data_IF_957706477073
#
_entry.id   IF_957706477073
#
_cell.length_a   1.000
_cell.length_b   1.000
_cell.length_c   1.000
_cell.angle_alpha   90.00
_cell.angle_beta   90.00
_cell.angle_gamma   90.00
#
_symmetry.space_group_name_H-M   'P 1'
#
loop_
_entity.id
_entity.type
_entity.pdbx_description
1 polymer ?
#
# COMPACT_ATOMS: atom_id res chain seq x y z
N UNK A 1 28.84 53.53 13.11
CA UNK A 1 28.42 53.85 14.65
C UNK A 1 27.54 52.19 15.05
N UNK A 2 28.51 51.70 16.01
CA UNK A 2 28.19 50.23 16.50
C UNK A 2 27.20 49.84 17.63
N UNK A 3 26.99 48.96 18.27
CA UNK A 3 26.29 48.99 19.37
C UNK A 3 24.90 47.84 19.20
N UNK A 4 24.64 47.26 19.85
CA UNK A 4 25.21 46.12 21.08
C UNK A 4 24.17 44.79 21.22
N UNK A 5 24.88 43.77 20.83
CA UNK A 5 25.24 43.01 22.46
C UNK A 5 23.78 42.35 22.72
N UNK A 6 24.05 41.32 22.61
CA UNK A 6 24.84 39.95 23.37
C UNK A 6 23.30 39.88 24.58
N UNK A 7 22.92 38.69 24.38
CA UNK A 7 22.09 38.01 25.75
C UNK A 7 22.29 36.25 25.01
N UNK A 8 23.36 35.65 25.84
CA UNK A 8 23.50 34.06 25.99
C UNK A 8 22.53 33.69 27.38
N UNK A 9 22.64 32.65 26.91
CA UNK A 9 22.42 31.93 28.44
C UNK A 9 21.41 31.75 29.21
N UNK A 10 20.84 30.86 28.88
CA UNK A 10 20.03 29.97 30.28
C UNK A 10 19.60 28.59 29.38
N UNK A 11 20.55 27.27 29.77
CA UNK A 11 20.72 26.65 29.82
C UNK A 11 19.85 25.88 31.47
N UNK A 12 18.80 25.24 31.01
CA UNK A 12 17.85 24.65 32.18
C UNK A 12 17.22 23.57 31.63
N UNK A 13 17.37 22.49 30.75
CA UNK A 13 17.39 20.94 30.51
C UNK A 13 17.28 20.38 32.02
N UNK A 14 16.14 20.48 32.88
CA UNK A 14 16.18 19.21 34.03
C UNK A 14 15.56 17.81 32.91
N UNK A 15 16.82 17.18 33.69
CA UNK A 15 15.87 16.10 33.16
C UNK A 15 14.67 15.67 33.72
N UNK A 16 14.01 14.85 32.85
CA UNK A 16 13.11 14.56 33.75
C UNK A 16 12.92 13.37 34.59
N UNK A 17 12.70 12.87 35.56
CA UNK A 17 13.00 11.42 36.09
C UNK A 17 12.74 10.20 35.28
N UNK A 18 13.60 9.56 35.43
CA UNK A 18 13.63 8.07 34.37
C UNK A 18 12.98 7.57 35.27
N UNK A 19 11.22 6.97 34.77
CA UNK A 19 9.89 6.11 35.60
C UNK A 19 11.10 4.94 34.97
N UNK A 20 11.49 3.88 35.97
CA UNK A 20 11.78 2.57 36.06
C UNK A 20 10.63 1.54 36.65
N UNK A 21 9.94 1.06 35.72
CA UNK A 21 9.04 -0.07 36.50
C UNK A 21 9.52 -1.42 37.12
N UNK A 22 9.31 -1.25 38.60
CA UNK A 22 9.71 -2.02 39.58
C UNK A 22 8.71 -3.18 39.35
N UNK A 23 9.45 -4.64 39.17
CA UNK A 23 9.02 -6.16 38.99
C UNK A 23 8.23 -6.26 40.42
N UNK A 24 6.82 -5.97 40.53
CA UNK A 24 6.74 -6.60 41.90
C UNK A 24 5.70 -8.15 41.13
N UNK A 25 6.69 -9.08 41.79
CA UNK A 25 5.82 -10.43 41.48
C UNK A 25 4.53 -10.46 43.01
N UNK A 26 3.39 -10.67 42.54
CA UNK A 26 2.33 -11.12 43.07
C UNK A 26 1.23 -12.32 41.93
N UNK A 27 1.25 -13.22 42.79
CA UNK A 27 0.38 -14.10 42.13
C UNK A 27 -1.22 -13.79 42.73
N UNK A 28 -2.05 -13.37 41.98
CA UNK A 28 -3.76 -13.39 42.46
C UNK A 28 -4.60 -13.82 41.21
N UNK A 29 -5.76 -14.32 41.27
CA UNK A 29 -6.29 -15.38 40.86
C UNK A 29 -8.07 -14.47 40.76
N UNK A 30 -8.08 -14.45 39.27
CA UNK A 30 -9.28 -14.31 38.61
C UNK A 30 -10.28 -13.02 38.62
N UNK A 31 -11.32 -12.65 37.88
CA UNK A 31 -11.80 -13.23 36.79
C UNK A 31 -12.26 -12.67 35.48
N UNK A 32 -12.68 -13.01 34.09
CA UNK A 32 -12.68 -12.81 33.01
C UNK A 32 -14.04 -11.62 32.92
N UNK A 33 -14.51 -10.78 31.84
CA UNK A 33 -15.44 -10.08 31.39
C UNK A 33 -15.92 -11.13 30.43
N UNK A 34 -16.93 -11.52 30.48
CA UNK A 34 -17.47 -12.39 28.94
C UNK A 34 -18.41 -11.27 28.55
N UNK A 35 -18.29 -10.95 27.52
CA UNK A 35 -19.30 -10.14 26.88
C UNK A 35 -20.07 -10.78 25.43
N UNK A 36 -21.62 -11.11 26.27
CA UNK A 36 -22.54 -11.99 25.36
C UNK A 36 -23.40 -11.18 24.10
N UNK A 37 -23.21 -11.36 22.70
CA UNK A 37 -23.86 -10.81 22.37
C UNK A 37 -24.91 -11.74 21.32
N UNK A 38 -26.16 -11.78 21.75
CA UNK A 38 -27.32 -12.82 21.73
C UNK A 38 -27.52 -12.07 20.14
N UNK A 39 -28.31 -12.84 19.09
CA UNK A 39 -29.04 -12.39 17.94
C UNK A 39 -30.09 -13.18 18.43
N UNK A 40 -31.11 -11.91 17.33
CA UNK A 40 -32.61 -12.84 17.62
C UNK A 40 -32.50 -13.21 15.94
N UNK A 41 -33.51 -14.13 16.42
CA UNK A 41 -34.01 -14.72 14.79
C UNK A 41 -35.80 -14.54 14.82
N UNK A 42 -35.90 -14.32 13.22
CA UNK A 42 -37.47 -14.52 12.82
C UNK A 42 -38.64 -13.52 12.80
N UNK A 43 -39.12 -13.10 11.71
CA UNK A 43 -39.90 -11.87 11.47
C UNK A 43 -41.62 -12.21 11.78
N UNK A 44 -42.06 -11.25 11.33
CA UNK A 44 -43.23 -11.67 10.43
C UNK A 44 -43.37 -10.53 9.23
N UNK A 45 -43.93 -10.66 8.21
CA UNK A 45 -45.12 -10.39 7.41
C UNK A 45 -45.17 -8.77 7.39
N UNK A 46 -44.66 -8.50 6.25
CA UNK A 46 -45.38 -7.27 5.18
C UNK A 46 -45.57 -7.22 4.24
N UNK A 47 -46.87 -7.23 3.55
CA UNK A 47 -47.90 -7.36 2.33
C UNK A 47 -47.64 -6.32 1.33
N UNK A 48 -47.40 -6.45 0.30
CA UNK A 48 -47.24 -6.34 -1.04
C UNK A 48 -47.99 -4.72 -1.31
N UNK A 49 -47.02 -4.08 -1.70
CA UNK A 49 -47.53 -2.99 -3.02
C UNK A 49 -46.23 -2.50 -3.88
N UNK A 50 -46.51 -2.65 -5.21
CA UNK A 50 -45.80 -2.09 -6.52
C UNK A 50 -45.26 -1.11 -6.33
N UNK A 51 -44.17 -0.72 -7.03
CA UNK A 51 -43.31 0.54 -7.30
C UNK A 51 -41.96 0.20 -8.16
N UNK A 52 -42.11 0.01 -9.62
CA UNK A 52 -40.90 -0.05 -10.25
C UNK A 52 -39.99 1.21 -10.22
N UNK A 53 -38.45 1.25 -10.10
CA UNK A 53 -37.57 1.78 -11.26
C UNK A 53 -36.29 1.52 -10.67
N UNK A 54 -35.35 0.76 -10.50
CA UNK A 54 -34.16 0.71 -10.31
C UNK A 54 -33.21 0.05 -11.37
N UNK A 55 -32.71 0.47 -12.17
CA UNK A 55 -31.58 0.28 -13.43
C UNK A 55 -31.00 -0.23 -13.24
N UNK A 56 -30.48 -1.89 -13.10
CA UNK A 56 -29.43 -2.08 -12.56
C UNK A 56 -28.87 -2.50 -14.24
N UNK A 57 -27.17 -1.95 -13.98
CA UNK A 57 -26.84 -2.29 -15.24
C UNK A 57 -26.03 -3.72 -14.84
N UNK A 58 -25.88 -4.76 -15.29
CA UNK A 58 -25.46 -6.08 -15.02
C UNK A 58 -24.07 -5.73 -15.75
N UNK A 59 -22.87 -5.66 -15.13
CA UNK A 59 -21.47 -5.97 -16.07
C UNK A 59 -21.39 -7.60 -15.90
N UNK A 60 -21.58 -8.17 -16.18
CA UNK A 60 -21.37 -9.61 -16.37
C UNK A 60 -20.35 -10.17 -17.43
N UNK A 61 -19.36 -10.09 -17.04
CA UNK A 61 -18.35 -11.04 -18.25
C UNK A 61 -18.59 -11.95 -18.50
N UNK A 62 -19.37 -12.48 -19.33
CA UNK A 62 -19.28 -14.19 -19.77
C UNK A 62 -18.03 -14.47 -20.68
N UNK A 63 -17.52 -15.58 -19.92
CA UNK A 63 -16.60 -16.24 -20.36
C UNK A 63 -17.40 -17.66 -20.32
N UNK A 64 -17.37 -17.99 -21.55
CA UNK A 64 -18.09 -19.38 -22.00
C UNK A 64 -17.28 -20.54 -21.83
N UNK A 65 -17.04 -21.00 -21.05
CA UNK A 65 -16.13 -22.35 -21.13
C UNK A 65 -16.73 -23.64 -21.81
N UNK A 66 -16.45 -24.55 -23.22
CA UNK A 66 -17.18 -25.22 -23.45
C UNK A 66 -17.33 -26.44 -22.69
N UNK A 67 -18.45 -26.74 -22.28
CA UNK A 67 -18.90 -28.05 -21.67
C UNK A 67 -18.96 -29.38 -22.66
N UNK A 68 -17.97 -30.20 -22.19
CA UNK A 68 -17.44 -31.58 -22.72
C UNK A 68 -18.64 -32.54 -22.12
N UNK A 69 -19.84 -32.67 -22.45
CA UNK A 69 -20.54 -33.89 -22.17
C UNK A 69 -20.31 -35.17 -22.57
N UNK A 70 -19.54 -36.21 -21.32
CA UNK A 70 -19.63 -37.47 -20.90
C UNK A 70 -20.15 -38.02 -19.81
N UNK A 71 -20.82 -39.03 -19.77
CA UNK A 71 -22.24 -39.74 -19.22
C UNK A 71 -21.86 -39.91 -17.80
N UNK A 72 -22.60 -39.92 -16.79
CA UNK A 72 -22.56 -40.64 -15.43
C UNK A 72 -21.37 -41.50 -14.58
N UNK A 73 -21.57 -41.44 -13.17
CA UNK A 73 -22.93 -41.21 -12.26
C UNK A 73 -22.74 -41.03 -10.84
N UNK A 74 -24.04 -40.77 -10.52
CA UNK A 74 -24.22 -40.80 -9.13
C UNK A 74 -23.55 -39.14 -8.16
N UNK A 75 -24.03 -37.89 -9.05
CA UNK A 75 -23.45 -36.63 -8.05
C UNK A 75 -24.81 -36.61 -7.14
N UNK A 76 -23.96 -36.88 -5.56
CA UNK A 76 -24.49 -36.55 -4.60
C UNK A 76 -24.11 -34.87 -5.04
N UNK A 77 -24.74 -33.83 -5.09
CA UNK A 77 -24.44 -32.58 -5.23
C UNK A 77 -24.38 -32.19 -3.97
N UNK A 78 -22.92 -32.41 -3.25
CA UNK A 78 -22.45 -31.47 -1.94
C UNK A 78 -22.32 -29.80 -2.65
N UNK A 79 -23.41 -29.60 -2.56
CA UNK A 79 -23.03 -28.35 -2.85
C UNK A 79 -22.05 -27.40 -1.42
N UNK A 80 -20.83 -27.98 -1.64
CA UNK A 80 -19.76 -27.08 -1.12
C UNK A 80 -19.68 -26.24 -0.19
N UNK A 81 -20.77 -25.45 0.53
CA UNK A 81 -20.66 -23.84 0.43
C UNK A 81 -18.94 -23.45 0.52
N UNK A 82 -18.91 -22.68 -0.56
CA UNK A 82 -17.46 -21.96 -0.57
C UNK A 82 -17.80 -21.60 0.80
N UNK A 83 -16.13 -21.27 1.26
CA UNK A 83 -15.87 -21.48 2.41
C UNK A 83 -14.68 -19.89 2.35
N UNK A 84 -14.84 -18.55 2.88
CA UNK A 84 -14.10 -17.59 2.09
C UNK A 84 -12.43 -17.84 3.53
N UNK A 85 -12.97 -18.58 4.45
CA UNK A 85 -11.44 -18.62 5.29
C UNK A 85 -11.03 -20.31 5.04
N UNK A 86 -10.73 -20.71 4.25
CA UNK A 86 -10.42 -22.19 3.99
C UNK A 86 -9.12 -21.37 3.11
N UNK A 87 -8.19 -22.08 2.95
CA UNK A 87 -6.52 -22.02 2.50
C UNK A 87 -7.41 -22.20 0.41
N UNK A 88 -6.58 -21.43 0.03
CA UNK A 88 -6.73 -22.15 -1.64
C UNK A 88 -6.48 -23.18 -2.01
N UNK A 89 -7.02 -24.07 -2.75
CA UNK A 89 -6.38 -25.45 -3.05
C UNK A 89 -5.10 -25.39 -4.08
N UNK A 90 -4.51 -23.80 -3.94
CA UNK A 90 -3.05 -23.99 -4.80
C UNK A 90 -1.72 -23.46 -3.85
N UNK A 91 -0.93 -23.71 -4.22
CA UNK A 91 0.70 -23.11 -3.05
C UNK A 91 0.91 -22.00 -3.97
N UNK A 92 1.54 -20.93 -3.46
CA UNK A 92 2.89 -19.78 -4.08
C UNK A 92 3.49 -20.45 -5.24
N UNK A 93 4.07 -21.84 -4.89
CA UNK A 93 5.05 -22.42 -6.32
C UNK A 93 4.27 -22.55 -7.43
N UNK A 94 2.75 -22.32 -7.54
CA UNK A 94 2.09 -23.42 -8.48
C UNK A 94 1.96 -22.04 -9.25
N UNK A 95 1.73 -20.82 -7.76
CA UNK A 95 1.14 -19.30 -8.92
C UNK A 95 2.29 -19.03 -10.11
N UNK A 96 3.77 -19.35 -9.19
CA UNK A 96 4.67 -19.00 -9.85
C UNK A 96 5.50 -19.74 -10.69
N UNK A 97 5.18 -20.71 -11.05
CA UNK A 97 4.83 -21.99 -11.93
C UNK A 97 4.03 -20.75 -13.31
N UNK A 98 3.08 -21.11 -13.12
CA UNK A 98 2.03 -20.44 -14.13
C UNK A 98 2.78 -18.69 -14.82
N UNK A 99 3.39 -18.45 -14.04
CA UNK A 99 4.11 -16.88 -14.33
C UNK A 99 5.16 -17.61 -15.61
N UNK A 100 5.05 -16.90 -16.71
CA UNK A 100 6.21 -17.19 -17.92
C UNK A 100 7.25 -16.88 -17.57
N UNK A 101 8.64 -17.47 -17.75
CA UNK A 101 10.21 -17.67 -17.59
C UNK A 101 10.51 -15.82 -18.28
N UNK A 102 10.12 -15.13 -18.98
CA UNK A 102 10.10 -14.05 -19.77
C UNK A 102 9.70 -13.07 -18.93
N UNK A 103 8.49 -12.60 -17.84
CA UNK A 103 7.99 -11.75 -16.78
C UNK A 103 9.22 -11.57 -15.70
N UNK A 104 9.85 -12.41 -15.40
CA UNK A 104 11.12 -12.84 -14.39
C UNK A 104 12.51 -11.77 -15.13
N UNK A 105 12.68 -11.34 -15.97
CA UNK A 105 13.34 -10.51 -16.35
C UNK A 105 13.24 -8.93 -16.13
N UNK A 106 13.91 -8.42 -15.52
CA UNK A 106 14.14 -7.03 -15.38
C UNK A 106 15.01 -6.67 -16.29
N UNK A 107 14.38 -5.59 -17.10
CA UNK A 107 15.20 -4.63 -17.83
C UNK A 107 15.95 -3.47 -16.90
N UNK A 108 17.03 -2.99 -16.54
CA UNK A 108 17.71 -2.19 -15.75
C UNK A 108 17.45 -0.55 -16.62
N UNK A 109 17.65 -0.78 -17.79
CA UNK A 109 17.45 0.41 -18.47
C UNK A 109 16.15 1.26 -18.71
N UNK A 110 15.47 0.12 -19.08
CA UNK A 110 13.46 0.62 -18.83
C UNK A 110 13.33 1.12 -17.71
N UNK A 111 13.81 0.37 -16.59
CA UNK A 111 13.67 1.13 -15.11
C UNK A 111 14.02 2.38 -14.96
N UNK A 112 15.75 2.67 -15.62
CA UNK A 112 16.02 4.35 -15.48
C UNK A 112 15.25 5.24 -16.21
N UNK A 113 15.14 4.32 -17.58
CA UNK A 113 14.27 5.55 -18.60
C UNK A 113 12.77 5.83 -17.48
N UNK A 114 12.10 5.38 -17.16
CA UNK A 114 11.33 5.84 -16.27
C UNK A 114 11.69 6.54 -15.04
N UNK A 115 12.69 6.55 -14.77
CA UNK A 115 13.49 7.64 -13.59
C UNK A 115 13.85 8.82 -14.48
N UNK A 116 14.57 8.96 -15.63
CA UNK A 116 14.86 10.19 -16.39
C UNK A 116 13.24 10.86 -16.79
N UNK A 117 12.74 9.88 -17.13
CA UNK A 117 10.85 10.69 -17.58
C UNK A 117 10.58 11.47 -16.50
N UNK A 118 10.66 10.89 -15.39
CA UNK A 118 9.89 11.64 -14.31
C UNK A 118 10.37 12.52 -13.86
N UNK A 119 11.60 12.35 -13.37
CA UNK A 119 12.85 13.60 -13.39
C UNK A 119 12.63 14.83 -14.30
N UNK A 120 12.60 14.57 -15.21
CA UNK A 120 12.39 15.51 -16.57
C UNK A 120 10.81 16.09 -16.47
N UNK A 121 10.03 15.33 -16.26
CA UNK A 121 8.51 16.14 -15.87
C UNK A 121 8.47 17.07 -14.63
N UNK A 122 9.13 16.13 -13.88
CA UNK A 122 8.97 17.28 -12.75
C UNK A 122 10.13 18.53 -13.05
N UNK A 123 10.82 18.81 -13.83
CA UNK A 123 12.05 19.88 -13.61
C UNK A 123 11.32 20.90 -14.81
N UNK A 124 10.33 20.01 -15.88
CA UNK A 124 9.54 20.72 -16.96
C UNK A 124 8.12 21.31 -16.32
N UNK A 125 7.92 20.22 -15.37
CA UNK A 125 6.23 21.28 -14.45
C UNK A 125 7.04 22.30 -13.86
N UNK A 126 7.83 22.45 -13.38
CA UNK A 126 8.56 23.77 -12.28
C UNK A 126 8.85 24.80 -13.50
N UNK A 127 9.38 24.52 -14.27
CA UNK A 127 10.10 25.15 -15.40
C UNK A 127 8.61 26.17 -16.32
N UNK A 128 7.46 25.61 -16.57
CA UNK A 128 6.43 26.05 -17.02
C UNK A 128 5.56 26.66 -15.85
N UNK A 129 5.51 26.59 -14.81
CA UNK A 129 4.58 26.89 -13.36
C UNK A 129 5.38 28.53 -13.29
N UNK A 130 6.95 28.08 -13.35
CA UNK A 130 7.84 28.99 -12.99
C UNK A 130 7.95 30.41 -13.81
N UNK A 131 7.56 30.07 -15.27
CA UNK A 131 7.86 30.65 -16.96
C UNK A 131 6.41 31.41 -17.21
N UNK A 132 5.33 31.14 -16.58
CA UNK A 132 3.74 31.41 -16.80
C UNK A 132 3.83 32.13 -15.59
N UNK A 133 4.19 32.27 -14.80
CA UNK A 133 3.78 32.30 -13.27
C UNK A 133 2.11 33.30 -13.00
N UNK A 134 1.56 32.24 -13.62
CA UNK A 134 -0.29 32.52 -13.20
C UNK A 134 -0.74 31.88 -11.93
N UNK A 135 -1.47 32.63 -11.21
CA UNK A 135 -2.48 32.20 -9.73
C UNK A 135 -2.83 30.97 -10.24
N UNK A 136 -4.03 30.71 -11.55
CA UNK A 136 -4.26 29.71 -11.83
C UNK A 136 -3.68 28.31 -12.22
N UNK A 137 -2.25 28.52 -12.57
CA UNK A 137 -1.30 27.24 -12.60
C UNK A 137 -0.80 26.68 -11.20
N UNK A 138 -0.67 27.66 -10.21
CA UNK A 138 -0.02 27.59 -9.13
C UNK A 138 -0.92 25.90 -8.62
N UNK A 139 -2.14 25.53 -8.21
CA UNK A 139 -3.30 24.70 -7.83
C UNK A 139 -2.88 23.77 -9.10
N UNK A 140 -2.96 24.00 -10.35
CA UNK A 140 -2.61 22.98 -11.03
C UNK A 140 -1.42 22.18 -10.62
N UNK A 141 -0.28 22.78 -10.58
CA UNK A 141 1.47 22.66 -10.37
C UNK A 141 1.84 21.97 -8.99
N UNK A 142 0.74 22.23 -8.25
CA UNK A 142 1.04 21.55 -7.17
C UNK A 142 0.27 20.46 -7.16
N UNK A 143 -0.65 19.98 -7.31
CA UNK A 143 -1.32 18.14 -7.64
C UNK A 143 -0.33 18.04 -8.46
N UNK A 144 0.34 18.25 -9.79
CA UNK A 144 0.34 17.58 -10.93
C UNK A 144 1.80 17.43 -10.16
N UNK A 145 2.68 18.16 -9.80
CA UNK A 145 3.95 17.81 -8.73
C UNK A 145 3.96 16.91 -7.76
N UNK A 146 3.11 17.29 -7.22
CA UNK A 146 2.86 15.84 -6.03
C UNK A 146 2.60 14.89 -6.36
N UNK A 147 1.99 14.52 -7.52
CA UNK A 147 1.57 13.59 -7.74
C UNK A 147 2.74 12.77 -8.73
N UNK A 148 4.12 13.51 -9.13
CA UNK A 148 4.81 13.35 -9.89
C UNK A 148 6.10 12.81 -8.70
N UNK A 149 6.06 13.36 -7.76
CA UNK A 149 7.16 12.82 -6.37
C UNK A 149 6.38 11.75 -5.84
N UNK A 150 5.35 11.20 -5.80
CA UNK A 150 4.55 10.10 -5.27
C UNK A 150 5.00 9.28 -6.47
N UNK A 151 5.51 9.12 -8.17
CA UNK A 151 5.75 8.60 -8.36
C UNK A 151 7.28 8.55 -7.96
N UNK A 152 8.17 9.19 -7.63
CA UNK A 152 9.70 8.77 -7.09
C UNK A 152 9.45 8.08 -6.06
N UNK A 153 8.46 8.28 -5.25
CA UNK A 153 8.18 7.31 -4.29
C UNK A 153 8.56 5.76 -4.50
N UNK A 154 7.06 5.47 -5.52
CA UNK A 154 6.87 3.86 -6.16
C UNK A 154 8.07 3.41 -6.83
N UNK A 155 9.13 4.59 -7.45
CA UNK A 155 10.48 3.95 -7.98
C UNK A 155 11.00 3.59 -7.08
N UNK A 156 11.44 4.49 -6.23
CA UNK A 156 12.38 4.14 -4.50
C UNK A 156 11.76 3.15 -3.99
N UNK A 157 10.23 3.03 -3.90
CA UNK A 157 9.68 1.22 -3.05
C UNK A 157 10.26 0.36 -4.31
N UNK A 158 9.77 0.44 -5.52
CA UNK A 158 10.52 -0.28 -6.37
C UNK A 158 12.24 -1.18 -6.26
N UNK A 159 12.76 0.04 -6.09
CA UNK A 159 14.20 -0.35 -5.17
C UNK A 159 14.15 -1.35 -4.02
N UNK A 160 13.64 -0.82 -3.38
CA UNK A 160 13.50 -1.66 -1.69
C UNK A 160 13.24 -3.03 -1.51
N UNK A 161 12.08 -3.12 -2.82
CA UNK A 161 11.61 -4.73 -2.73
C UNK A 161 12.69 -5.11 -4.18
N UNK A 162 13.46 -4.89 -4.58
CA UNK A 162 14.27 -5.09 -5.72
C UNK A 162 13.51 -5.61 -6.87
N UNK A 163 12.57 -5.34 -7.06
CA UNK A 163 11.87 -5.07 -8.35
C UNK A 163 12.59 -4.21 -9.35
N UNK A 164 13.26 -3.15 -9.23
CA UNK A 164 14.21 -2.30 -10.19
C UNK A 164 14.72 -3.09 -10.55
N UNK A 165 16.03 -3.46 -10.38
CA UNK A 165 16.75 -4.45 -11.14
C UNK A 165 17.38 -5.84 -10.93
N UNK A 166 18.17 -6.42 -11.40
CA UNK A 166 18.50 -7.27 -10.49
C UNK A 166 19.96 -6.67 -9.60
N UNK A 167 20.59 -5.98 -9.83
CA UNK A 167 21.73 -5.93 -8.83
C UNK A 167 21.18 -4.66 -8.05
N UNK A 168 21.57 -5.33 -6.53
CA UNK A 168 21.32 -4.77 -5.39
C UNK A 168 21.71 -3.47 -5.04
N UNK A 169 23.05 -3.59 -5.39
CA UNK A 169 24.03 -2.09 -5.70
C UNK A 169 23.52 -0.63 -6.52
N UNK A 170 22.67 -1.17 -6.91
CA UNK A 170 22.23 -0.45 -8.39
C UNK A 170 20.64 0.58 -7.77
N UNK A 171 20.08 -0.75 -6.93
CA UNK A 171 18.62 -0.53 -6.25
C UNK A 171 19.26 -0.15 -5.11
N UNK A 172 20.23 0.62 -4.51
CA UNK A 172 20.23 0.76 -2.76
C UNK A 172 21.04 2.24 -3.69
N UNK A 173 21.53 2.55 -4.44
CA UNK A 173 22.13 3.96 -4.90
C UNK A 173 20.47 4.46 -5.81
N UNK A 174 19.67 4.18 -6.47
CA UNK A 174 19.02 4.75 -6.98
C UNK A 174 17.66 4.89 -5.99
N UNK A 175 17.51 3.87 -5.19
CA UNK A 175 16.39 4.02 -3.82
C UNK A 175 16.74 5.15 -2.93
N UNK A 176 18.38 5.00 -2.62
CA UNK A 176 18.86 6.55 -1.83
C UNK A 176 18.48 7.68 -2.60
N UNK A 177 18.93 7.97 -3.87
CA UNK A 177 18.26 9.11 -4.98
C UNK A 177 16.98 9.50 -4.66
N UNK A 178 16.27 8.62 -5.05
CA UNK A 178 14.80 9.17 -5.44
C UNK A 178 13.84 9.32 -3.90
N UNK A 179 14.45 8.46 -2.79
CA UNK A 179 13.78 8.62 -1.70
C UNK A 179 14.38 9.71 -1.11
N UNK A 180 15.84 10.05 -0.92
CA UNK A 180 16.18 11.60 -0.66
C UNK A 180 15.81 12.71 -0.87
N UNK A 181 15.46 12.72 -2.38
CA UNK A 181 14.98 13.96 -3.33
C UNK A 181 13.80 14.23 -2.57
N UNK A 182 12.58 13.31 -2.23
CA UNK A 182 11.44 13.91 -1.32
C UNK A 182 11.64 13.60 0.24
N UNK A 183 12.55 13.60 0.31
CA UNK A 183 12.58 13.86 2.02
C UNK A 183 12.38 12.29 2.72
N UNK A 184 12.68 11.40 1.79
CA UNK A 184 12.25 10.06 2.65
C UNK A 184 13.37 9.48 3.15
N UNK A 185 13.74 8.74 4.38
CA UNK A 185 14.91 8.23 4.89
C UNK A 185 14.90 6.68 4.38
N UNK A 186 15.10 6.64 2.69
CA UNK A 186 15.18 5.20 1.95
C UNK A 186 15.65 4.06 2.91
N UNK A 187 17.12 4.12 3.76
CA UNK A 187 17.20 3.04 4.69
C UNK A 187 16.34 2.62 5.23
N UNK A 188 15.83 3.41 6.46
CA UNK A 188 14.69 3.44 7.58
C UNK A 188 13.39 2.74 6.90
N UNK A 189 13.39 3.59 5.85
CA UNK A 189 11.92 2.99 5.14
C UNK A 189 12.01 1.49 4.31
N UNK A 190 12.76 1.34 4.04
CA UNK A 190 13.11 -0.03 3.51
C UNK A 190 13.39 -1.68 4.34
N UNK A 191 13.58 -1.09 5.76
CA UNK A 191 13.63 -2.20 6.73
C UNK A 191 11.91 -2.20 7.01
N UNK A 192 11.35 -1.02 7.47
CA UNK A 192 10.41 -1.00 7.72
C UNK A 192 9.23 -1.56 6.59
N UNK A 193 9.43 -1.26 5.59
CA UNK A 193 8.47 -1.56 4.59
C UNK A 193 8.88 -3.32 4.49
N UNK A 194 9.56 -3.51 4.58
CA UNK A 194 9.96 -4.96 4.84
C UNK A 194 9.56 -5.81 5.71
N UNK A 195 9.22 -5.14 6.64
CA UNK A 195 8.83 -5.73 7.99
C UNK A 195 7.16 -5.81 7.99
N UNK A 196 6.61 -5.21 7.26
CA UNK A 196 5.18 -4.60 6.69
C UNK A 196 4.89 -5.66 6.05
N UNK A 197 5.18 -6.08 4.88
CA UNK A 197 4.91 -7.26 3.62
C UNK A 197 5.34 -8.86 4.17
N UNK A 198 5.95 -8.76 5.56
CA UNK A 198 6.43 -9.83 5.88
C UNK A 198 4.96 -10.88 6.73
#
# INVERSE_FOLDING_TARGET
VPMASWVLSQCGIKPLPRFYPKPTTSFSSNPTPTFRFNPPITPPSLNSRNGSLARTRNWALNVATPLTTLESPSEEEHTKRFDPGAPPPFNLADIRAAIPKHCWVKNPWKSMSYVVRDVAIIFGLAAVAAYFNNWLLWPLYWFAQGTMFWALFVLGHDCGHGSFSNDQRLNSVAGHLLHSSILVPYHGWRISHRTHHQ
#
